data_IF_363995194729
#
_entry.id   IF_363995194729
#
_cell.length_a   1.000
_cell.length_b   1.000
_cell.length_c   1.000
_cell.angle_alpha   90.00
_cell.angle_beta   90.00
_cell.angle_gamma   90.00
#
_symmetry.space_group_name_H-M   'P 1'
#
loop_
_entity.id
_entity.type
_entity.pdbx_description
1 polymer ?
#
# COMPACT_ATOMS: atom_id res chain seq x y z
N UNK A 1 -33.17 27.63 -55.64
CA UNK A 1 -32.30 26.49 -55.29
C UNK A 1 -32.40 26.54 -53.95
N UNK A 2 -32.90 24.55 -53.26
CA UNK A 2 -32.35 24.84 -51.67
C UNK A 2 -31.26 24.55 -51.34
N UNK A 3 -30.34 24.76 -50.96
CA UNK A 3 -28.87 24.12 -50.38
C UNK A 3 -29.20 23.05 -49.16
N UNK A 4 -28.85 21.98 -50.21
CA UNK A 4 -28.70 20.82 -48.37
C UNK A 4 -27.46 20.57 -47.70
N UNK A 5 -27.54 21.41 -46.58
CA UNK A 5 -25.92 21.47 -45.25
C UNK A 5 -25.93 20.15 -45.07
N UNK A 6 -25.07 19.15 -45.58
CA UNK A 6 -24.61 17.67 -44.69
C UNK A 6 -23.74 18.10 -43.97
N UNK A 7 -24.01 17.61 -42.82
CA UNK A 7 -23.99 17.73 -41.53
C UNK A 7 -23.03 16.43 -41.59
N UNK A 8 -21.75 16.29 -41.64
CA UNK A 8 -20.44 15.54 -41.29
C UNK A 8 -20.35 15.21 -39.75
N UNK A 9 -21.18 14.23 -39.05
CA UNK A 9 -20.96 14.02 -37.63
C UNK A 9 -19.66 12.82 -37.59
N UNK A 10 -18.41 13.74 -37.27
CA UNK A 10 -17.01 13.25 -37.18
C UNK A 10 -17.05 12.20 -35.60
N UNK A 11 -17.84 11.01 -35.52
CA UNK A 11 -17.10 10.16 -34.29
C UNK A 11 -16.21 10.14 -34.02
N UNK A 12 -15.41 10.88 -33.16
CA UNK A 12 -13.94 10.43 -32.30
C UNK A 12 -14.53 9.34 -31.85
N UNK A 13 -13.73 8.11 -32.06
CA UNK A 13 -13.61 7.30 -31.04
C UNK A 13 -12.32 7.34 -30.07
N UNK A 14 -12.56 7.86 -29.01
CA UNK A 14 -11.77 7.60 -28.03
C UNK A 14 -11.36 6.05 -27.33
N UNK A 15 -10.66 5.64 -28.10
CA UNK A 15 -9.83 4.26 -27.72
C UNK A 15 -9.00 4.38 -26.62
N UNK A 16 -9.87 4.32 -25.65
CA UNK A 16 -9.37 3.96 -24.05
C UNK A 16 -8.41 3.06 -24.33
N UNK A 17 -7.11 3.18 -24.32
CA UNK A 17 -6.24 1.66 -23.95
C UNK A 17 -6.98 1.06 -22.88
N UNK A 18 -7.08 -0.22 -23.72
CA UNK A 18 -7.43 -1.69 -22.51
C UNK A 18 -6.37 -1.97 -21.63
N UNK A 19 -6.43 -1.60 -20.19
CA UNK A 19 -5.59 -1.81 -19.14
C UNK A 19 -5.20 -3.04 -19.06
N UNK A 20 -3.73 -3.30 -19.30
CA UNK A 20 -3.87 -4.78 -19.45
C UNK A 20 -3.15 -5.60 -18.31
N UNK A 21 -4.37 -6.06 -17.97
CA UNK A 21 -4.98 -6.80 -16.42
C UNK A 21 -5.41 -8.11 -16.58
N UNK A 22 -4.90 -9.04 -15.72
CA UNK A 22 -4.88 -10.01 -15.41
C UNK A 22 -5.33 -10.65 -13.74
N UNK A 23 -6.04 -11.69 -13.41
CA UNK A 23 -6.65 -11.62 -12.35
C UNK A 23 -6.21 -13.41 -11.97
N UNK A 24 -5.49 -13.73 -10.95
CA UNK A 24 -5.22 -14.24 -10.24
C UNK A 24 -5.89 -14.78 -9.01
N UNK A 25 -5.79 -16.29 -8.88
CA UNK A 25 -6.09 -16.94 -7.27
C UNK A 25 -4.94 -17.08 -6.80
N UNK A 26 -4.61 -16.49 -5.40
CA UNK A 26 -3.10 -16.37 -4.75
C UNK A 26 -3.32 -17.54 -3.67
N UNK A 27 -4.48 -17.36 -3.32
CA UNK A 27 -4.99 -18.77 -1.86
C UNK A 27 -6.26 -18.79 -1.65
N UNK A 28 -6.45 -19.80 -1.13
CA UNK A 28 -7.64 -20.72 -0.65
C UNK A 28 -7.40 -20.55 0.80
N UNK A 29 -8.65 -20.09 1.50
CA UNK A 29 -8.53 -20.00 3.37
C UNK A 29 -9.60 -20.07 3.51
N UNK A 30 -10.15 -21.24 3.79
CA UNK A 30 -11.63 -22.19 4.19
C UNK A 30 -12.58 -21.55 3.13
N UNK A 31 -12.93 -20.55 3.12
CA UNK A 31 -14.59 -20.33 2.61
C UNK A 31 -14.01 -19.25 1.13
N UNK A 32 -13.04 -18.39 1.81
CA UNK A 32 -12.57 -17.19 1.02
C UNK A 32 -11.57 -17.74 0.07
N UNK A 33 -11.66 -16.98 -1.32
CA UNK A 33 -10.93 -16.85 -2.57
C UNK A 33 -9.92 -15.54 -2.75
N UNK A 34 -8.85 -15.61 -2.25
CA UNK A 34 -8.17 -14.54 -2.53
C UNK A 34 -7.73 -14.00 -3.62
N UNK A 35 -7.67 -12.98 -4.41
CA UNK A 35 -7.35 -12.91 -5.71
C UNK A 35 -6.41 -11.63 -5.63
N UNK A 36 -5.55 -11.87 -6.64
CA UNK A 36 -5.01 -10.54 -7.38
C UNK A 36 -4.74 -10.37 -8.59
N UNK A 37 -4.92 -8.77 -9.15
CA UNK A 37 -4.76 -8.22 -10.02
C UNK A 37 -3.88 -7.51 -10.50
N UNK A 38 -3.10 -8.09 -11.51
CA UNK A 38 -1.84 -8.08 -12.17
C UNK A 38 -2.29 -6.64 -13.37
N UNK A 39 -1.32 -5.95 -13.34
CA UNK A 39 -1.18 -4.33 -14.43
C UNK A 39 -0.15 -4.32 -14.90
N UNK A 40 -0.08 -4.73 -16.40
CA UNK A 40 1.46 -4.52 -16.56
C UNK A 40 1.20 -2.96 -17.71
N UNK A 41 2.41 -2.47 -18.07
CA UNK A 41 2.57 -1.61 -18.64
C UNK A 41 2.67 -1.71 -20.29
N UNK A 42 1.64 -1.00 -20.71
CA UNK A 42 1.20 -1.19 -22.58
C UNK A 42 2.67 -1.34 -22.86
N UNK A 43 4.20 -1.27 -22.83
CA UNK A 43 5.04 -2.06 -24.11
C UNK A 43 5.88 -2.62 -23.32
N UNK A 44 5.40 -3.77 -22.78
CA UNK A 44 6.13 -4.49 -21.59
C UNK A 44 6.54 -5.88 -23.02
N UNK A 45 7.93 -6.03 -22.79
CA UNK A 45 8.95 -6.69 -23.99
C UNK A 45 9.41 -8.24 -22.96
N UNK A 46 8.76 -9.39 -23.77
CA UNK A 46 9.07 -10.44 -23.47
C UNK A 46 10.02 -10.44 -22.16
N UNK A 47 10.91 -9.87 -23.06
CA UNK A 47 12.27 -9.77 -21.90
C UNK A 47 12.84 -8.94 -20.79
N UNK A 48 11.98 -8.06 -20.51
CA UNK A 48 11.68 -7.38 -19.55
C UNK A 48 11.40 -7.99 -17.84
N UNK A 49 12.45 -7.58 -17.10
CA UNK A 49 11.98 -7.77 -15.44
C UNK A 49 11.72 -6.29 -14.79
N UNK A 50 10.65 -6.22 -14.37
CA UNK A 50 10.20 -4.74 -13.86
C UNK A 50 10.14 -4.93 -12.55
N UNK A 51 10.56 -3.95 -11.34
CA UNK A 51 10.10 -3.69 -10.54
C UNK A 51 8.51 -4.27 -10.00
N UNK A 52 7.93 -4.24 -9.10
CA UNK A 52 6.71 -4.16 -9.30
C UNK A 52 6.62 -3.72 -7.54
N UNK A 53 4.87 -2.99 -7.57
CA UNK A 53 4.41 -2.55 -6.05
C UNK A 53 2.96 -3.52 -5.90
N UNK A 54 2.88 -3.88 -5.02
CA UNK A 54 1.98 -4.93 -4.25
C UNK A 54 1.07 -3.89 -3.58
N UNK A 55 0.15 -3.75 -4.14
CA UNK A 55 -0.94 -2.86 -2.98
C UNK A 55 -2.05 -3.59 -2.57
N UNK A 56 -2.03 -3.21 -1.01
CA UNK A 56 -3.67 -3.74 0.02
C UNK A 56 -3.94 -2.64 -0.07
N UNK A 57 -5.23 -2.88 -0.09
CA UNK A 57 -6.44 -2.14 -0.20
C UNK A 57 -7.07 -1.16 1.78
N UNK A 58 -7.17 -0.38 1.77
CA UNK A 58 -7.69 -0.28 3.61
C UNK A 58 -8.97 -0.37 3.95
N UNK A 59 -9.69 0.14 4.29
CA UNK A 59 -11.22 -0.34 5.20
C UNK A 59 -11.22 -1.04 6.42
N UNK A 60 -10.08 -0.70 7.47
CA UNK A 60 -10.29 -1.08 8.65
C UNK A 60 -10.05 -2.53 9.02
N UNK A 61 -9.68 -3.77 8.14
CA UNK A 61 -9.85 -5.03 7.94
C UNK A 61 -11.84 -5.59 8.16
N UNK A 62 -12.50 -4.78 7.59
CA UNK A 62 -13.82 -5.21 7.30
C UNK A 62 -14.85 -4.74 6.20
N UNK A 63 -13.87 -3.80 5.28
CA UNK A 63 -14.56 -3.29 4.13
C UNK A 63 -13.50 -3.28 2.57
N UNK A 64 -13.94 -2.74 1.53
CA UNK A 64 -12.60 -2.41 0.47
C UNK A 64 -12.59 -3.41 -0.28
N UNK A 65 -11.86 -3.31 -1.58
CA UNK A 65 -11.62 -4.26 -2.43
C UNK A 65 -10.60 -4.32 -3.21
N UNK A 66 -9.77 -4.73 -4.53
CA UNK A 66 -8.37 -4.57 -5.00
C UNK A 66 -9.32 -3.97 -6.44
N UNK A 67 -10.26 -3.48 -6.22
CA UNK A 67 -10.52 -2.82 -7.61
C UNK A 67 -11.30 -1.14 -7.33
N UNK A 68 -11.19 -0.50 -6.25
CA UNK A 68 -11.60 0.45 -5.86
C UNK A 68 -10.94 1.66 -6.61
N UNK A 69 -11.03 3.24 -6.79
CA UNK A 69 -10.18 4.10 -7.07
C UNK A 69 -8.86 4.43 -6.83
N UNK A 70 -8.74 3.94 -5.55
CA UNK A 70 -7.07 4.04 -4.70
C UNK A 70 -5.82 3.06 -5.53
N UNK A 71 -6.98 2.19 -5.52
CA UNK A 71 -6.14 0.62 -6.13
C UNK A 71 -5.69 1.33 -7.98
N UNK A 72 -6.93 1.33 -8.53
CA UNK A 72 -6.50 2.14 -9.91
C UNK A 72 -5.32 3.20 -9.92
N UNK A 73 -5.85 4.28 -8.93
CA UNK A 73 -5.00 5.25 -9.27
C UNK A 73 -3.07 4.58 -9.07
N UNK A 74 -2.97 3.94 -7.76
CA UNK A 74 -1.44 3.84 -7.58
C UNK A 74 -0.99 2.75 -9.07
N UNK A 75 -1.95 1.54 -8.92
CA UNK A 75 -1.67 0.56 -10.33
C UNK A 75 -1.21 1.29 -11.51
N UNK A 76 -1.53 2.30 -11.85
CA UNK A 76 -1.76 3.31 -13.32
C UNK A 76 -0.25 4.07 -12.99
N UNK A 77 -0.59 4.72 -11.67
CA UNK A 77 1.05 5.55 -11.58
C UNK A 77 2.01 4.19 -11.67
N UNK A 78 2.32 3.35 -10.85
CA UNK A 78 3.05 2.35 -10.98
C UNK A 78 3.23 1.56 -12.32
N UNK A 79 2.60 1.70 -13.41
CA UNK A 79 2.71 1.71 -14.88
C UNK A 79 3.21 2.39 -15.65
N UNK A 80 2.86 3.54 -15.35
CA UNK A 80 3.26 5.09 -16.55
C UNK A 80 4.79 4.91 -16.03
N UNK A 81 5.60 4.52 -14.53
CA UNK A 81 6.81 4.76 -14.04
C UNK A 81 7.50 3.69 -14.21
N UNK A 82 7.26 2.66 -14.86
CA UNK A 82 8.04 1.49 -15.36
C UNK A 82 8.09 0.20 -14.34
N UNK A 83 6.99 -0.01 -13.40
CA UNK A 83 6.48 -0.79 -12.60
C UNK A 83 5.99 -1.85 -13.19
N UNK A 84 5.23 -2.64 -12.82
CA UNK A 84 3.89 -3.73 -12.60
C UNK A 84 3.35 -3.45 -11.05
N UNK A 85 2.27 -3.03 -11.55
CA UNK A 85 1.29 -2.63 -10.50
C UNK A 85 0.47 -4.25 -10.07
N UNK A 86 0.01 -4.40 -8.73
CA UNK A 86 -0.15 -5.22 -8.40
C UNK A 86 -0.95 -5.42 -7.19
N UNK A 87 -3.07 -5.40 -6.96
CA UNK A 87 -3.69 -4.96 -5.85
C UNK A 87 -3.72 -6.36 -5.69
N UNK A 88 -3.83 -6.42 -4.25
CA UNK A 88 -4.68 -7.66 -3.74
C UNK A 88 -6.19 -7.83 -3.10
N UNK A 89 -6.87 -8.56 -2.76
CA UNK A 89 -8.06 -8.84 -1.62
C UNK A 89 -7.10 -9.84 -0.70
N UNK A 90 -7.73 -9.38 0.60
CA UNK A 90 -7.26 -9.78 1.96
C UNK A 90 -8.76 -10.82 2.72
N UNK A 91 -8.84 -11.27 3.29
CA UNK A 91 -9.68 -11.58 4.21
C UNK A 91 -10.06 -10.41 5.27
N UNK A 92 -11.15 -10.10 5.31
CA UNK A 92 -11.73 -8.94 5.79
C UNK A 92 -12.58 -9.52 6.99
N UNK A 93 -11.40 -10.07 8.05
CA UNK A 93 -11.71 -10.58 9.39
C UNK A 93 -12.73 -9.57 10.39
N UNK A 94 -13.01 -8.19 10.13
CA UNK A 94 -13.77 -7.90 11.29
C UNK A 94 -14.97 -7.29 10.54
N UNK A 95 -15.27 -7.94 9.16
CA UNK A 95 -16.73 -7.35 8.78
C UNK A 95 -17.73 -7.91 9.48
N UNK A 96 -18.76 -6.88 9.41
CA UNK A 96 -19.87 -7.80 9.95
C UNK A 96 -19.98 -8.15 12.03
N UNK A 97 -18.53 -7.71 12.36
CA UNK A 97 -18.56 -7.74 13.48
C UNK A 97 -19.02 -6.65 14.18
N UNK A 98 -19.46 -7.00 15.40
CA UNK A 98 -20.18 -5.65 16.45
C UNK A 98 -19.14 -4.79 16.90
N UNK A 99 -17.66 -5.02 16.80
CA UNK A 99 -16.79 -4.14 17.47
C UNK A 99 -15.73 -3.57 16.04
N UNK A 100 -16.39 -3.88 15.13
CA UNK A 100 -15.20 -3.39 14.25
C UNK A 100 -13.66 -3.69 14.19
N UNK A 101 -12.89 -2.76 14.33
CA UNK A 101 -11.51 -2.77 14.33
C UNK A 101 -11.25 -1.60 15.87
N UNK A 102 -12.64 -1.08 15.92
CA UNK A 102 -12.24 0.34 16.85
C UNK A 102 -11.74 -0.43 18.26
N UNK A 103 -11.71 0.80 19.49
CA UNK A 103 -11.09 0.75 21.15
C UNK A 103 -12.04 -0.46 21.34
N UNK A 104 -13.80 -0.77 20.87
CA UNK A 104 -13.33 -2.55 21.98
C UNK A 104 -13.50 -3.36 21.09
N UNK A 105 -13.06 -3.58 20.17
CA UNK A 105 -12.21 -4.67 19.28
C UNK A 105 -10.90 -4.69 20.59
N UNK A 106 -10.87 -6.56 21.32
CA UNK A 106 -10.10 -6.51 21.88
C UNK A 106 -8.49 -6.58 21.47
N UNK A 107 -7.19 -6.69 22.16
CA UNK A 107 -5.95 -6.30 21.51
C UNK A 107 -5.65 -7.61 20.94
N UNK A 108 -6.01 -8.82 21.59
CA UNK A 108 -5.87 -9.88 20.62
C UNK A 108 -6.37 -10.09 19.49
N UNK A 109 -7.69 -9.60 19.42
CA UNK A 109 -8.24 -9.67 17.67
C UNK A 109 -7.43 -8.66 17.08
N UNK A 110 -7.49 -7.86 17.54
CA UNK A 110 -6.12 -6.60 16.61
C UNK A 110 -5.24 -7.53 15.76
N UNK A 111 -4.14 -8.00 17.02
CA UNK A 111 -3.05 -8.58 16.84
C UNK A 111 -3.49 -9.63 15.84
N UNK A 112 -4.42 -10.91 16.49
CA UNK A 112 -4.93 -11.64 15.15
C UNK A 112 -5.02 -11.08 14.08
N UNK A 113 -6.27 -10.31 13.59
CA UNK A 113 -6.74 -9.40 12.69
C UNK A 113 -5.26 -9.40 11.66
N UNK A 114 -4.29 -8.37 12.58
CA UNK A 114 -2.92 -8.00 11.50
C UNK A 114 -1.92 -9.34 11.47
N UNK A 115 -1.95 -10.27 12.03
CA UNK A 115 -1.46 -11.51 11.59
C UNK A 115 -1.98 -12.04 10.46
N UNK A 116 -3.02 -12.25 10.19
CA UNK A 116 -3.51 -13.08 9.41
C UNK A 116 -3.75 -11.78 8.40
N UNK A 117 -3.71 -10.71 8.25
CA UNK A 117 -3.37 -9.97 6.93
C UNK A 117 -2.04 -9.79 6.40
N UNK A 118 -1.25 -9.92 7.31
CA UNK A 118 0.67 -10.28 6.81
C UNK A 118 0.66 -11.47 6.62
N UNK A 119 -0.11 -12.57 6.88
CA UNK A 119 -0.28 -13.50 6.31
C UNK A 119 -0.41 -13.56 5.02
N UNK A 120 -1.94 -13.19 4.72
CA UNK A 120 -2.45 -12.96 3.28
C UNK A 120 -1.45 -12.27 2.16
N UNK A 121 -1.05 -10.78 2.57
CA UNK A 121 0.21 -10.05 1.96
C UNK A 121 1.41 -10.91 1.63
N UNK A 122 1.91 -11.66 2.54
CA UNK A 122 3.28 -12.39 2.16
C UNK A 122 2.70 -13.62 0.82
N UNK A 123 1.33 -14.27 1.15
CA UNK A 123 1.20 -15.42 0.45
C UNK A 123 1.19 -14.59 -1.39
N UNK A 124 -0.01 -13.43 -1.02
CA UNK A 124 -0.15 -12.90 -2.57
C UNK A 124 1.75 -12.32 -3.00
N UNK A 125 2.72 -11.62 -2.25
CA UNK A 125 3.73 -11.79 -2.95
C UNK A 125 4.97 -12.91 -3.50
N UNK A 126 4.73 -13.76 -2.49
CA UNK A 126 4.99 -15.20 -2.54
C UNK A 126 4.79 -15.72 -3.94
N UNK A 127 3.23 -15.81 -4.43
CA UNK A 127 2.69 -16.35 -5.56
C UNK A 127 3.59 -14.83 -6.46
N UNK A 128 3.86 -13.94 -6.29
CA UNK A 128 4.21 -12.86 -7.84
C UNK A 128 5.98 -13.24 -7.38
N UNK A 129 6.29 -13.90 -6.52
CA UNK A 129 7.49 -14.30 -6.39
C UNK A 129 8.01 -15.05 -7.43
N UNK A 130 7.12 -16.65 -6.76
CA UNK A 130 6.93 -18.03 -7.68
C UNK A 130 6.79 -17.73 -9.30
N UNK A 131 5.93 -16.72 -9.70
CA UNK A 131 5.18 -16.52 -10.99
C UNK A 131 6.19 -15.32 -11.59
N UNK A 132 7.56 -15.39 -11.37
CA UNK A 132 8.08 -13.81 -11.50
C UNK A 132 8.64 -14.03 -13.06
N UNK A 133 8.69 -14.63 -13.33
CA UNK A 133 9.06 -15.43 -14.87
C UNK A 133 7.91 -14.83 -16.18
N UNK A 134 6.63 -15.39 -15.58
CA UNK A 134 5.36 -15.22 -16.27
C UNK A 134 5.00 -14.09 -16.27
N UNK A 135 5.34 -13.19 -15.19
CA UNK A 135 4.47 -11.95 -14.60
C UNK A 135 5.69 -11.11 -14.94
N UNK A 136 6.93 -11.34 -15.72
CA UNK A 136 7.73 -10.78 -15.55
C UNK A 136 8.55 -9.52 -14.39
N UNK A 137 8.14 -9.94 -13.38
CA UNK A 137 8.93 -9.39 -12.07
C UNK A 137 10.37 -9.66 -11.77
N UNK A 138 11.08 -8.19 -11.93
CA UNK A 138 12.44 -8.42 -10.71
C UNK A 138 12.01 -8.52 -9.25
N UNK A 139 12.23 -9.74 -9.25
CA UNK A 139 12.16 -10.27 -7.45
C UNK A 139 12.93 -9.60 -6.39
N UNK A 140 13.71 -9.03 -6.76
CA UNK A 140 15.05 -7.66 -6.52
C UNK A 140 14.36 -6.64 -5.84
N UNK A 141 13.15 -5.86 -6.75
CA UNK A 141 12.57 -4.74 -6.27
C UNK A 141 10.74 -4.80 -6.17
N UNK A 142 10.23 -5.74 -4.80
CA UNK A 142 9.08 -5.54 -4.64
C UNK A 142 9.29 -4.77 -3.45
N UNK A 143 7.98 -3.71 -3.85
CA UNK A 143 7.65 -2.82 -3.25
C UNK A 143 6.23 -2.57 -2.20
N UNK A 144 6.25 -3.03 -0.85
CA UNK A 144 5.14 -3.38 -0.20
C UNK A 144 4.41 -1.79 -0.27
N UNK A 145 2.79 -2.21 -0.37
CA UNK A 145 2.39 -0.36 -0.48
C UNK A 145 0.91 -0.81 0.22
N UNK A 146 0.22 0.26 0.60
CA UNK A 146 -1.10 0.15 1.13
C UNK A 146 -1.78 1.17 1.96
N UNK A 147 -3.07 1.22 2.01
CA UNK A 147 -3.53 2.58 2.27
C UNK A 147 -4.25 1.79 4.05
N UNK A 148 -3.90 3.02 4.97
CA UNK A 148 -4.55 2.61 6.15
C UNK A 148 -4.48 1.22 6.40
N UNK A 149 -5.35 0.42 6.68
CA UNK A 149 -5.53 -1.10 7.09
C UNK A 149 -4.07 -1.40 6.29
N UNK A 150 -4.07 -1.65 4.92
CA UNK A 150 -3.35 -2.04 4.24
C UNK A 150 -1.96 -1.18 4.60
N UNK A 151 -1.75 -0.07 4.72
CA UNK A 151 -0.65 0.38 5.03
C UNK A 151 -0.25 0.20 6.45
N UNK A 152 -0.96 -0.44 7.06
CA UNK A 152 -0.40 -0.79 8.48
C UNK A 152 0.39 -2.21 8.35
N UNK A 153 -0.79 -3.19 7.60
CA UNK A 153 0.12 -4.71 7.18
C UNK A 153 1.27 -4.23 6.01
N UNK A 154 1.09 -3.16 5.21
CA UNK A 154 2.66 -2.96 4.80
C UNK A 154 3.59 -2.92 5.84
N UNK A 155 3.61 -2.37 6.57
CA UNK A 155 4.48 -1.68 7.55
C UNK A 155 5.03 -2.82 7.85
N UNK A 156 3.85 -3.86 8.80
CA UNK A 156 4.11 -5.10 9.52
C UNK A 156 5.23 -6.02 8.75
N UNK A 157 4.74 -5.79 7.43
CA UNK A 157 5.53 -6.95 6.33
C UNK A 157 6.85 -6.91 6.41
N UNK A 158 7.05 -5.43 6.17
CA UNK A 158 8.74 -5.00 6.04
C UNK A 158 9.39 -5.17 7.22
N UNK A 159 8.76 -4.68 8.50
CA UNK A 159 9.97 -4.32 9.29
C UNK A 159 9.32 -5.60 10.71
N UNK A 160 8.31 -5.92 10.70
CA UNK A 160 7.97 -7.49 11.49
C UNK A 160 7.74 -8.13 11.49
N UNK A 161 7.15 -8.72 10.06
CA UNK A 161 7.00 -10.07 9.88
C UNK A 161 7.25 -11.08 10.49
N UNK A 162 8.84 -11.44 11.55
CA UNK A 162 9.37 -12.38 12.37
C UNK A 162 8.27 -12.05 13.77
N UNK A 163 7.63 -11.51 13.84
CA UNK A 163 6.79 -10.97 15.08
C UNK A 163 5.69 -11.46 14.69
N UNK A 164 4.88 -11.83 13.76
CA UNK A 164 3.99 -12.27 13.51
C UNK A 164 3.73 -13.59 13.08
N UNK A 165 4.84 -14.14 12.39
CA UNK A 165 4.92 -15.09 11.47
C UNK A 165 6.65 -15.70 12.25
N UNK A 166 6.64 -16.70 13.22
CA UNK A 166 8.37 -17.24 13.70
C UNK A 166 8.92 -18.28 12.46
N UNK A 167 7.91 -18.91 11.81
CA UNK A 167 8.89 -19.70 11.07
C UNK A 167 8.18 -19.06 9.39
N UNK A 168 8.88 -18.72 8.57
CA UNK A 168 9.43 -17.91 7.74
C UNK A 168 9.78 -18.81 6.63
N UNK A 169 10.09 -20.01 6.78
CA UNK A 169 10.54 -20.75 5.70
C UNK A 169 9.67 -20.27 4.15
N UNK A 170 8.37 -20.57 4.17
CA UNK A 170 7.55 -20.82 3.39
C UNK A 170 8.16 -19.07 2.78
N UNK A 171 8.36 -18.32 3.07
CA UNK A 171 8.57 -16.73 2.58
C UNK A 171 9.99 -16.04 2.77
N UNK A 172 11.19 -17.38 2.42
CA UNK A 172 12.56 -16.84 2.90
C UNK A 172 12.93 -16.28 1.85
N UNK A 173 12.57 -16.50 0.91
CA UNK A 173 13.17 -15.88 0.01
C UNK A 173 12.95 -14.04 -0.55
N UNK A 174 11.65 -13.89 0.49
CA UNK A 174 10.83 -12.44 0.06
C UNK A 174 11.93 -11.22 0.67
N UNK A 175 11.94 -10.17 -0.08
CA UNK A 175 12.71 -8.80 0.49
C UNK A 175 12.07 -7.89 0.13
N UNK A 176 11.88 -6.91 0.50
CA UNK A 176 11.07 -5.63 0.16
C UNK A 176 12.37 -4.48 -0.38
N UNK A 177 12.18 -3.94 -1.26
CA UNK A 177 13.01 -3.10 -1.91
C UNK A 177 12.65 -1.58 -1.24
N UNK A 178 11.26 -1.39 -1.16
CA UNK A 178 10.72 -0.27 -0.62
C UNK A 178 9.04 -0.54 -0.01
N UNK A 179 8.70 0.74 0.45
CA UNK A 179 7.55 0.59 0.97
C UNK A 179 6.86 1.80 0.95
N UNK A 180 5.57 1.91 0.51
CA UNK A 180 4.30 3.01 0.20
C UNK A 180 3.39 2.67 1.40
N UNK A 181 3.01 4.38 2.00
CA UNK A 181 1.90 4.02 3.09
C UNK A 181 1.27 5.21 3.07
N UNK A 182 -0.12 5.20 3.19
CA UNK A 182 -1.06 6.43 2.90
C UNK A 182 -1.73 5.79 3.97
N UNK A 183 -1.54 6.70 5.73
CA UNK A 183 -1.85 6.79 6.82
C UNK A 183 -1.39 5.42 7.13
N UNK A 184 -0.67 5.19 7.49
CA UNK A 184 -0.48 3.87 8.32
C UNK A 184 0.48 3.81 9.15
N UNK A 185 0.64 2.61 10.24
CA UNK A 185 1.14 2.70 11.63
C UNK A 185 1.72 1.45 11.75
N UNK A 186 2.68 1.07 12.96
CA UNK A 186 3.03 -0.52 12.76
C UNK A 186 3.29 -0.34 14.75
N UNK A 187 3.71 -1.69 15.21
CA UNK A 187 3.41 -1.83 16.26
C UNK A 187 4.62 -1.34 17.29
N UNK A 188 5.80 -1.88 16.71
CA UNK A 188 6.78 -1.58 17.35
C UNK A 188 8.03 -1.05 16.98
N UNK A 189 8.41 0.28 16.92
CA UNK A 189 9.51 1.19 16.58
C UNK A 189 10.40 0.63 16.47
N UNK A 190 11.12 -0.27 17.33
CA UNK A 190 12.73 -0.78 17.74
C UNK A 190 12.43 -1.98 16.90
N UNK A 191 11.49 -2.57 16.46
CA UNK A 191 11.30 -3.50 14.81
C UNK A 191 12.27 -2.95 13.86
N UNK A 192 12.24 -1.54 13.34
CA UNK A 192 12.97 -0.85 12.22
C UNK A 192 14.31 -0.43 13.00
N UNK A 193 15.06 -1.20 12.36
CA UNK A 193 16.79 -1.17 12.39
C UNK A 193 17.47 -0.58 11.24
N UNK A 194 18.63 -0.34 11.79
CA UNK A 194 19.62 0.33 10.59
C UNK A 194 19.91 -1.11 9.31
N UNK A 195 19.92 -2.37 9.66
CA UNK A 195 20.24 -3.27 9.44
C UNK A 195 18.75 -3.68 7.71
N UNK A 196 17.37 -2.82 8.85
CA UNK A 196 16.26 -3.65 8.00
C UNK A 196 15.75 -2.28 6.79
N UNK A 197 16.30 -0.89 7.36
CA UNK A 197 15.65 0.32 6.91
C UNK A 197 15.66 0.12 4.90
N UNK A 198 15.13 0.04 4.77
CA UNK A 198 14.33 -0.03 3.12
C UNK A 198 13.97 1.64 2.65
N UNK A 199 14.06 2.32 1.63
CA UNK A 199 13.16 3.03 1.00
C UNK A 199 11.77 3.33 1.67
N UNK A 200 11.49 4.08 2.00
CA UNK A 200 9.73 4.26 2.56
C UNK A 200 9.15 5.76 1.73
N UNK A 201 8.17 5.89 1.35
CA UNK A 201 7.04 7.30 1.09
C UNK A 201 5.71 6.88 1.54
N UNK A 202 5.99 8.03 2.45
CA UNK A 202 4.54 8.17 3.32
C UNK A 202 3.93 8.98 3.22
N UNK A 203 2.40 9.18 3.11
CA UNK A 203 1.53 9.99 3.52
C UNK A 203 -0.02 10.50 4.67
N UNK A 204 0.20 11.32 5.25
CA UNK A 204 -0.30 11.56 6.81
C UNK A 204 -0.72 12.53 6.93
N UNK A 205 -2.21 12.15 7.27
CA UNK A 205 -2.68 13.46 8.20
C UNK A 205 -2.44 13.94 9.34
N UNK A 206 -1.61 15.17 9.85
CA UNK A 206 -1.57 15.40 11.22
C UNK A 206 -2.94 15.47 12.12
N UNK A 207 -4.09 15.80 11.83
CA UNK A 207 -5.44 15.36 12.36
C UNK A 207 -5.52 13.92 12.90
N UNK A 208 -5.12 12.83 11.71
CA UNK A 208 -5.71 11.40 11.50
C UNK A 208 -5.96 11.18 12.97
N UNK A 209 -7.21 10.63 13.00
CA UNK A 209 -7.68 10.08 14.38
C UNK A 209 -7.82 8.71 13.90
N UNK A 210 -8.02 7.66 13.57
CA UNK A 210 -7.95 6.72 13.14
C UNK A 210 -6.51 6.20 13.03
N UNK A 211 -5.38 6.16 12.80
CA UNK A 211 -4.34 6.20 12.80
C UNK A 211 -3.09 7.16 13.18
N UNK A 212 -2.81 6.96 14.01
CA UNK A 212 -2.13 7.81 14.56
C UNK A 212 -0.64 8.59 13.76
N UNK A 213 -0.51 9.55 13.63
CA UNK A 213 0.28 10.35 12.80
C UNK A 213 1.57 9.85 13.53
N UNK A 214 1.77 10.16 14.82
CA UNK A 214 3.24 9.69 15.79
C UNK A 214 3.32 8.75 16.48
N UNK A 215 3.60 8.76 17.32
CA UNK A 215 2.80 7.51 18.47
C UNK A 215 1.99 7.81 19.77
N UNK A 216 1.09 7.12 19.29
CA UNK A 216 -0.60 7.05 19.97
C UNK A 216 -0.96 5.84 19.95
N UNK A 217 -1.98 5.61 21.13
CA UNK A 217 -2.93 4.38 20.65
C UNK A 217 -3.55 4.70 19.40
N UNK A 218 -3.72 3.48 19.35
CA UNK A 218 -4.46 3.42 17.46
C UNK A 218 -5.86 3.67 18.10
N UNK A 219 -6.71 4.52 17.21
CA UNK A 219 -7.62 5.41 17.46
C UNK A 219 -7.90 5.99 18.69
N UNK A 220 -6.35 6.18 19.41
CA UNK A 220 -6.67 7.78 20.55
C UNK A 220 -7.92 6.64 21.81
N UNK A 221 -7.65 5.32 21.80
CA UNK A 221 -8.13 4.38 23.06
C UNK A 221 -7.61 4.96 23.94
N UNK A 222 -8.53 5.09 24.78
CA UNK A 222 -8.25 4.74 26.20
C UNK A 222 -7.82 3.69 26.55
N UNK A 223 -6.03 3.71 27.67
CA UNK A 223 -5.63 3.06 28.62
C UNK A 223 -6.84 1.82 29.15
N UNK A 224 -8.09 1.62 29.52
CA UNK A 224 -8.77 1.03 30.14
C UNK A 224 -10.19 -0.07 29.08
N UNK A 225 -9.72 0.38 27.74
CA UNK A 225 -10.24 -0.11 26.42
C UNK A 225 -9.56 -1.05 26.34
N UNK A 226 -10.66 -2.55 25.62
CA UNK A 226 -10.15 -3.79 25.74
C UNK A 226 -8.84 -3.63 24.36
N UNK A 227 -9.06 -2.38 23.28
CA UNK A 227 -8.65 -2.57 22.40
C UNK A 227 -7.58 -1.21 22.32
N UNK A 228 -6.96 -1.08 23.10
CA UNK A 228 -5.95 -0.31 23.56
C UNK A 228 -4.53 -1.43 23.20
N UNK A 229 -3.70 -0.67 21.99
CA UNK A 229 -2.61 -0.69 21.52
C UNK A 229 -1.92 0.62 21.18
N UNK A 230 -0.62 0.53 21.48
CA UNK A 230 0.36 1.43 20.85
C UNK A 230 0.71 1.45 19.24
N UNK A 231 0.48 2.15 18.49
CA UNK A 231 1.55 2.40 16.98
C UNK A 231 1.96 3.76 16.94
N UNK A 232 3.24 3.52 15.72
CA UNK A 232 3.86 4.62 15.40
C UNK A 232 3.67 4.61 14.19
N UNK A 233 3.67 6.03 13.52
CA UNK A 233 2.83 6.40 12.68
C UNK A 233 4.08 6.88 12.16
N UNK A 234 3.32 7.56 10.88
CA UNK A 234 4.71 8.16 9.84
C UNK A 234 5.68 9.27 10.35
N UNK A 235 5.46 10.13 11.43
CA UNK A 235 6.45 10.92 12.37
C UNK A 235 7.46 10.21 12.73
N UNK A 236 6.89 9.25 13.50
CA UNK A 236 7.79 8.43 14.31
C UNK A 236 8.83 7.67 13.82
N UNK A 237 8.51 7.21 12.45
CA UNK A 237 9.09 6.34 11.59
C UNK A 237 10.16 7.09 10.89
N UNK A 238 9.87 8.38 10.09
CA UNK A 238 10.50 9.30 9.71
C UNK A 238 12.05 9.70 10.58
N UNK A 239 11.51 10.17 11.55
CA UNK A 239 12.38 10.13 12.81
C UNK A 239 13.35 9.20 13.58
N UNK A 240 12.82 8.03 13.09
CA UNK A 240 13.92 6.59 13.42
C UNK A 240 15.00 6.73 12.35
N UNK A 241 13.85 6.74 10.88
CA UNK A 241 14.71 6.81 9.89
C UNK A 241 15.79 7.78 9.53
N UNK A 242 15.64 9.02 10.05
CA UNK A 242 16.50 9.96 10.41
C UNK A 242 17.80 10.40 11.29
N UNK A 243 17.64 8.94 12.10
CA UNK A 243 19.31 8.33 12.86
C UNK A 243 19.80 7.60 12.29
N UNK A 244 19.32 6.99 10.99
CA UNK A 244 19.89 5.96 10.34
C UNK A 244 20.87 6.60 9.33
N UNK A 245 20.19 7.98 8.78
CA UNK A 245 20.68 8.53 7.65
C UNK A 245 19.96 7.47 6.39
N UNK A 246 18.69 6.79 6.92
CA UNK A 246 18.06 5.88 5.40
C UNK A 246 17.06 7.24 5.17
N UNK A 247 16.80 6.61 3.08
CA UNK A 247 15.79 7.14 2.56
C UNK A 247 14.37 7.35 3.01
N UNK A 248 13.37 8.33 2.73
CA UNK A 248 12.66 8.23 2.78
C UNK A 248 11.96 9.54 2.18
N UNK A 249 10.37 9.68 1.92
CA UNK A 249 9.90 10.75 1.61
C UNK A 249 8.65 10.50 2.48
N UNK A 250 7.91 12.06 3.26
CA UNK A 250 7.25 12.21 4.00
C UNK A 250 5.97 12.92 3.67
N UNK A 251 4.90 13.24 2.87
CA UNK A 251 4.12 14.35 2.45
C UNK A 251 3.36 14.27 3.68
N UNK A 252 3.40 15.28 4.53
CA UNK A 252 2.50 15.72 5.60
C UNK A 252 1.25 16.59 5.52
N UNK A 253 0.28 16.35 5.38
CA UNK A 253 -1.09 16.90 5.18
C UNK A 253 -1.29 17.88 6.45
N UNK A 254 -1.09 18.94 6.41
CA UNK A 254 -1.11 19.23 7.34
C UNK A 254 -2.79 20.00 8.04
N UNK A 255 -3.50 19.45 9.18
CA UNK A 255 -4.71 19.79 9.54
C UNK A 255 -5.69 18.29 8.71
N UNK A 256 -4.49 18.14 8.01
CA UNK A 256 -5.54 16.36 7.32
C UNK A 256 -5.79 15.36 8.46
N UNK A 257 -6.77 14.93 8.07
CA UNK A 257 -7.65 14.05 8.96
C UNK A 257 -7.09 12.56 8.38
N UNK A 258 -8.20 11.49 8.16
CA UNK A 258 -7.81 9.83 7.66
C UNK A 258 -7.73 9.72 6.38
N UNK A 259 -8.50 11.20 6.02
CA UNK A 259 -8.63 10.87 4.13
C UNK A 259 -7.19 11.29 3.40
N UNK A 260 -6.44 11.25 4.71
CA UNK A 260 -5.20 11.71 3.81
C UNK A 260 -4.71 9.77 3.21
N UNK A 261 -5.74 8.99 3.66
CA UNK A 261 -5.46 7.46 3.56
C UNK A 261 -5.77 7.32 2.07
N UNK A 262 -6.84 8.18 1.18
CA UNK A 262 -6.91 8.13 -0.15
C UNK A 262 -5.93 9.28 -1.09
N UNK A 263 -5.73 8.01 -1.85
CA UNK A 263 -4.66 7.67 -3.16
C UNK A 263 -5.15 9.36 -4.38
N UNK A 264 -4.89 9.92 -4.04
CA UNK A 264 -4.90 11.54 -4.99
C UNK A 264 -3.78 11.23 -6.51
N UNK A 265 -4.10 10.89 -7.91
CA UNK A 265 -2.74 10.67 -8.42
C UNK A 265 -1.97 11.99 -8.81
N UNK A 266 -2.36 13.16 -8.52
CA UNK A 266 -1.03 14.24 -8.46
C UNK A 266 0.11 14.15 -7.19
N UNK A 267 -0.15 13.58 -6.07
CA UNK A 267 0.72 13.33 -5.18
C UNK A 267 1.95 11.75 -5.64
N UNK A 268 1.32 10.72 -6.33
CA UNK A 268 1.80 9.80 -6.85
C UNK A 268 3.30 9.98 -8.16
N UNK A 269 3.96 11.30 -8.87
CA UNK A 269 4.43 11.11 -9.25
C UNK A 269 5.65 11.57 -8.44
N UNK A 270 5.04 12.47 -7.17
CA UNK A 270 6.91 12.56 -6.55
C UNK A 270 7.00 11.68 -5.73
N UNK A 271 6.41 10.24 -5.24
CA UNK A 271 6.58 9.00 -4.71
C UNK A 271 7.13 8.06 -5.59
N UNK A 272 6.74 8.19 -7.31
CA UNK A 272 7.48 7.38 -7.70
C UNK A 272 8.70 7.98 -8.20
N UNK A 273 8.84 9.37 -8.31
CA UNK A 273 10.60 9.60 -8.71
C UNK A 273 11.27 9.43 -7.91
N UNK A 274 10.63 9.54 -6.12
CA UNK A 274 11.71 8.81 -4.72
C UNK A 274 11.93 7.17 -4.85
N UNK A 275 10.49 6.45 -5.42
CA UNK A 275 11.39 5.21 -5.39
C UNK A 275 12.39 5.00 -6.64
N UNK A 276 11.76 5.43 -7.93
CA UNK A 276 12.94 5.86 -9.06
C UNK A 276 14.64 5.68 -8.88
N UNK A 277 14.53 7.09 -7.74
CA UNK A 277 16.18 7.59 -7.33
C UNK A 277 16.55 6.28 -5.94
N UNK A 278 16.01 6.10 -5.43
CA UNK A 278 16.48 5.62 -3.99
C UNK A 278 16.26 3.66 -4.73
N UNK A 279 15.04 3.09 -5.07
CA UNK A 279 15.19 1.38 -5.02
C UNK A 279 15.82 1.39 -6.78
N UNK A 280 16.00 1.78 -7.52
CA UNK A 280 16.40 1.98 -9.05
C UNK A 280 17.72 2.46 -9.15
N UNK A 281 18.10 3.62 -8.87
CA UNK A 281 19.57 4.40 -8.58
C UNK A 281 20.38 4.27 -7.22
N UNK A 282 19.54 3.79 -5.93
CA UNK A 282 20.14 3.43 -5.20
C UNK A 282 21.00 4.79 -4.44
N UNK A 283 20.25 6.36 -4.63
CA UNK A 283 20.50 7.58 -4.09
C UNK A 283 19.50 7.61 -2.86
N UNK A 284 20.29 8.22 -1.78
CA UNK A 284 20.04 8.06 -0.47
C UNK A 284 19.16 9.72 -0.49
N UNK A 285 18.03 9.47 0.03
CA UNK A 285 17.11 10.40 -0.01
C UNK A 285 16.42 11.44 1.12
N UNK A 286 16.26 11.81 1.51
CA UNK A 286 15.55 12.48 2.99
C UNK A 286 14.27 13.64 2.62
N UNK A 287 12.96 13.91 2.43
CA UNK A 287 12.54 14.76 1.97
C UNK A 287 11.41 14.68 2.88
N UNK A 288 10.69 15.84 3.60
CA UNK A 288 9.25 16.51 3.67
C UNK A 288 8.70 17.25 3.32
N UNK A 289 7.34 16.91 2.73
CA UNK A 289 6.59 17.86 1.66
C UNK A 289 5.91 17.64 2.87
N UNK A 290 4.89 19.33 2.65
CA UNK A 290 3.76 20.07 3.46
C UNK A 290 2.74 20.14 1.90
N UNK A 291 1.65 19.62 2.44
CA UNK A 291 0.64 19.79 1.41
C UNK A 291 -0.82 19.88 2.69
N UNK A 292 -1.48 20.86 1.99
CA UNK A 292 -2.67 20.84 2.39
C UNK A 292 -4.00 19.82 2.19
N UNK A 293 -5.18 19.35 3.03
CA UNK A 293 -5.85 18.62 2.89
C UNK A 293 -7.04 18.50 1.49
N UNK A 294 -7.00 17.89 0.91
CA UNK A 294 -7.47 17.96 -0.56
C UNK A 294 -9.46 17.95 -0.48
N UNK A 295 -10.14 18.27 -1.36
CA UNK A 295 -11.85 17.75 -1.04
C UNK A 295 -11.42 16.35 -1.78
N UNK A 296 -12.50 15.72 -0.95
CA UNK A 296 -12.99 14.69 -1.02
C UNK A 296 -13.89 14.37 -2.57
N UNK A 297 -13.46 14.09 -3.53
CA UNK A 297 -14.24 13.86 -5.00
C UNK A 297 -14.93 12.73 -4.25
N UNK A 298 -15.86 12.31 -4.32
CA UNK A 298 -16.86 11.26 -4.28
C UNK A 298 -17.21 10.88 -5.46
#
# INVERSE_FOLDING_TARGET
MKHLYILVLVLTYFISPAQNMKTFTYATKGLDTLKLDVYTPENIKPTDSLPVVIWMHGGGFSGGGRNGIDEINIVNAANKNGYIGVSISYRLLRKGTKTGFGCDCSKENKLFTFNQAVIDFLDATNFVYQNSTMLQVDTSKIIAAGSSAGAETALHVAFMRRFFIPDLTAYKDITFAGVIGFSGAFLDIDSLTIDNAIPIALTHGTEDRAIPYGSAPHQYCQPEKPGYIMLHGSKTITEKLDTFEASYFLNIVKNGTHDAANVHPEDLDAIFYFLNKTVLENEVIQTKKYTLPKPTTY
#
